data_IF_546824539537
#
_entry.id   IF_546824539537
#
_cell.length_a   1.000
_cell.length_b   1.000
_cell.length_c   1.000
_cell.angle_alpha   90.00
_cell.angle_beta   90.00
_cell.angle_gamma   90.00
#
_symmetry.space_group_name_H-M   'P 1'
#
loop_
_entity.id
_entity.type
_entity.pdbx_description
1 polymer ?
#
# COMPACT_ATOMS: atom_id res chain seq x y z
N UNK A 1 8.26 35.05 71.37
CA UNK A 1 9.42 34.47 70.22
C UNK A 1 8.90 33.07 69.94
N UNK A 2 7.47 32.95 69.59
CA UNK A 2 6.91 31.73 69.39
C UNK A 2 7.79 30.90 67.78
N UNK A 3 7.71 29.72 68.17
CA UNK A 3 8.66 29.14 66.83
C UNK A 3 7.75 27.30 66.95
N UNK A 4 6.55 27.25 66.36
CA UNK A 4 6.25 26.43 66.41
C UNK A 4 5.08 26.33 65.01
N UNK A 5 5.02 26.96 64.20
CA UNK A 5 4.55 26.80 62.73
C UNK A 5 5.24 25.23 62.39
N UNK A 6 4.59 24.34 62.88
CA UNK A 6 4.87 23.07 61.63
C UNK A 6 3.74 23.27 60.74
N UNK A 7 4.70 22.90 59.75
CA UNK A 7 4.34 23.08 58.02
C UNK A 7 3.61 21.90 58.07
N UNK A 8 2.78 22.05 57.70
CA UNK A 8 1.89 20.80 56.90
C UNK A 8 2.26 21.04 55.37
N UNK A 9 3.43 20.14 55.27
CA UNK A 9 3.46 19.63 53.99
C UNK A 9 2.06 18.76 53.44
N UNK A 10 1.48 19.84 53.04
CA UNK A 10 0.53 18.91 51.91
C UNK A 10 1.11 17.88 50.99
N UNK A 11 1.13 16.57 51.46
CA UNK A 11 1.31 15.43 50.09
C UNK A 11 0.67 16.01 49.22
N UNK A 12 1.09 16.24 48.21
CA UNK A 12 0.74 16.30 46.87
C UNK A 12 0.31 14.87 46.43
N UNK A 13 -1.15 14.59 46.47
CA UNK A 13 -0.84 12.69 46.38
C UNK A 13 -0.58 12.55 44.55
N UNK A 14 0.30 12.37 45.19
CA UNK A 14 1.28 12.28 43.55
C UNK A 14 0.33 11.03 42.63
N UNK A 15 -0.08 11.85 41.75
CA UNK A 15 -1.28 10.77 40.82
C UNK A 15 -0.67 10.22 40.17
N UNK A 16 -0.35 9.01 40.03
CA UNK A 16 0.39 7.74 39.67
C UNK A 16 0.27 8.28 37.82
N UNK A 17 1.48 8.57 37.35
CA UNK A 17 1.03 8.43 35.68
C UNK A 17 0.00 7.68 35.24
N UNK A 18 -1.01 8.21 34.55
CA UNK A 18 -1.70 7.17 34.07
C UNK A 18 -0.92 6.18 32.98
N UNK A 19 -0.98 4.90 33.25
CA UNK A 19 -0.24 4.05 32.42
C UNK A 19 -1.06 4.05 31.39
N UNK A 20 -1.09 4.44 30.22
CA UNK A 20 -1.40 4.47 28.70
C UNK A 20 -1.17 2.58 28.57
N UNK A 21 -2.37 1.95 28.14
CA UNK A 21 -1.72 0.29 27.87
C UNK A 21 -0.62 0.36 27.16
N UNK A 22 0.57 0.25 27.54
CA UNK A 22 1.89 -0.71 26.87
C UNK A 22 1.64 -0.77 25.48
N UNK A 23 0.44 -1.93 25.27
CA UNK A 23 -0.10 -2.74 24.28
C UNK A 23 -1.37 -2.31 23.97
N UNK A 24 -1.85 -1.46 23.07
CA UNK A 24 -3.17 -1.60 22.65
C UNK A 24 -4.03 -2.81 22.56
N UNK A 25 -5.02 -3.79 23.25
CA UNK A 25 -5.40 -4.79 23.25
C UNK A 25 -6.35 -4.89 21.75
N UNK A 26 -6.48 -3.65 20.77
CA UNK A 26 -7.37 -4.12 20.02
C UNK A 26 -7.38 -5.09 18.85
N UNK A 27 -8.55 -5.83 18.49
CA UNK A 27 -7.84 -6.54 16.64
C UNK A 27 -7.27 -6.06 15.73
N UNK A 28 -6.98 -6.37 15.31
CA UNK A 28 -6.09 -5.66 14.02
C UNK A 28 -6.93 -5.34 13.25
N UNK A 29 -8.09 -5.77 12.94
CA UNK A 29 -9.12 -5.49 11.89
C UNK A 29 -9.62 -3.76 12.63
N UNK A 30 -10.01 -4.10 13.65
CA UNK A 30 -10.37 -2.44 14.48
C UNK A 30 -9.17 -1.54 14.80
N UNK A 31 -8.07 -1.80 13.92
CA UNK A 31 -6.84 -0.24 13.86
C UNK A 31 -6.87 -0.13 12.36
N UNK A 32 -7.55 -0.45 11.34
CA UNK A 32 -7.89 -0.33 10.19
C UNK A 32 -8.29 1.18 10.04
N UNK A 33 -7.60 2.04 9.78
CA UNK A 33 -8.32 3.48 9.01
C UNK A 33 -9.26 3.14 7.69
N UNK A 34 -9.95 3.86 7.71
CA UNK A 34 -10.80 4.48 6.55
C UNK A 34 -9.99 4.14 5.05
N UNK A 35 -9.14 4.91 4.93
CA UNK A 35 -7.93 4.58 3.97
C UNK A 35 -7.48 2.70 3.35
N UNK A 36 -7.50 2.21 4.74
CA UNK A 36 -7.34 0.58 4.71
C UNK A 36 -8.48 -0.40 4.25
N UNK A 37 -9.65 0.34 4.37
CA UNK A 37 -10.90 -0.23 4.13
C UNK A 37 -11.58 -0.05 2.14
N UNK A 38 -10.78 1.88 1.96
CA UNK A 38 -11.22 2.18 0.28
C UNK A 38 -10.12 1.36 -0.14
N UNK A 39 -9.00 1.47 -0.20
CA UNK A 39 -7.96 0.34 -0.65
C UNK A 39 -8.07 -0.84 -1.30
N UNK A 40 -8.45 -1.43 -0.26
CA UNK A 40 -9.13 -2.81 0.04
C UNK A 40 -10.31 -3.05 -1.27
N UNK A 41 -11.63 -1.83 -0.81
CA UNK A 41 -12.71 -2.11 -1.97
C UNK A 41 -12.13 -1.78 -3.33
N UNK A 42 -11.12 -0.73 -3.67
CA UNK A 42 -10.70 -0.31 -4.90
C UNK A 42 -10.03 -1.57 -5.57
N UNK A 43 -9.39 -2.89 -4.77
CA UNK A 43 -9.18 -3.51 -5.30
C UNK A 43 -9.84 -4.60 -5.72
N UNK A 44 -10.97 -5.23 -4.59
CA UNK A 44 -11.73 -5.15 -4.98
C UNK A 44 -12.69 -4.96 -6.40
N UNK A 45 -12.95 -4.11 -7.02
CA UNK A 45 -13.86 -3.03 -7.71
C UNK A 45 -12.82 -3.58 -8.56
N UNK A 46 -11.81 -3.40 -8.98
CA UNK A 46 -10.88 -3.51 -9.78
C UNK A 46 -10.76 -5.18 -10.28
N UNK A 47 -10.98 -6.28 -9.57
CA UNK A 47 -10.68 -7.35 -9.73
C UNK A 47 -12.03 -7.85 -10.27
N UNK A 48 -13.19 -7.18 -9.72
CA UNK A 48 -14.64 -7.51 -10.21
C UNK A 48 -14.66 -6.91 -11.57
N UNK A 49 -14.31 -5.68 -11.62
CA UNK A 49 -14.24 -5.14 -13.08
C UNK A 49 -14.01 -5.60 -14.26
N UNK A 50 -12.68 -6.68 -13.97
CA UNK A 50 -11.81 -7.52 -14.39
C UNK A 50 -12.53 -8.86 -14.69
N UNK A 51 -12.98 -8.81 -14.13
CA UNK A 51 -13.91 -10.47 -13.87
C UNK A 51 -15.33 -10.23 -14.71
N UNK A 52 -15.69 -9.24 -14.52
CA UNK A 52 -17.28 -9.02 -15.64
C UNK A 52 -17.14 -9.07 -16.75
N UNK A 53 -15.64 -8.53 -17.32
CA UNK A 53 -15.86 -7.70 -18.77
C UNK A 53 -14.66 -8.76 -19.44
N UNK A 54 -13.66 -9.72 -18.92
CA UNK A 54 -13.13 -9.95 -19.23
C UNK A 54 -13.06 -11.80 -19.10
N UNK A 55 -14.00 -12.21 -18.10
CA UNK A 55 -13.89 -13.49 -17.42
C UNK A 55 -14.47 -14.56 -19.25
N UNK A 56 -14.61 -14.09 -20.40
CA UNK A 56 -15.46 -14.74 -21.49
C UNK A 56 -13.21 -15.26 -22.34
N UNK A 57 -12.47 -14.34 -21.80
CA UNK A 57 -11.17 -14.19 -22.76
C UNK A 57 -9.79 -15.39 -21.28
N UNK A 58 -10.66 -15.12 -20.55
CA UNK A 58 -9.76 -15.88 -18.87
C UNK A 58 -9.83 -17.47 -18.66
N UNK A 59 -8.83 -18.09 -18.79
CA UNK A 59 -9.22 -18.87 -18.68
C UNK A 59 -8.80 -19.52 -16.85
N UNK A 60 -9.24 -20.81 -16.16
CA UNK A 60 -9.61 -21.34 -14.73
C UNK A 60 -8.18 -20.46 -14.04
N UNK A 61 -7.10 -20.80 -14.66
CA UNK A 61 -5.71 -20.35 -14.05
C UNK A 61 -5.60 -19.14 -14.01
N UNK A 62 -6.12 -18.55 -14.88
CA UNK A 62 -5.94 -16.86 -14.72
C UNK A 62 -6.79 -16.13 -13.59
N UNK A 63 -8.21 -17.15 -13.77
CA UNK A 63 -9.35 -16.48 -12.45
C UNK A 63 -8.80 -16.77 -10.96
N UNK A 64 -8.31 -18.12 -11.33
CA UNK A 64 -7.64 -18.60 -9.71
C UNK A 64 -6.43 -17.60 -9.53
N UNK A 65 -5.40 -17.22 -10.33
CA UNK A 65 -4.25 -16.22 -9.37
C UNK A 65 -4.87 -14.92 -9.32
N UNK A 66 -5.67 -14.36 -10.31
CA UNK A 66 -6.56 -13.10 -9.81
C UNK A 66 -7.22 -13.27 -8.38
N UNK A 67 -8.29 -14.08 -8.25
CA UNK A 67 -8.95 -14.14 -7.02
C UNK A 67 -8.16 -14.38 -5.76
N UNK A 68 -6.82 -15.14 -6.00
CA UNK A 68 -5.49 -15.27 -5.14
C UNK A 68 -5.26 -14.12 -4.78
N UNK A 69 -4.67 -12.86 -5.72
CA UNK A 69 -3.67 -12.05 -5.85
C UNK A 69 -4.40 -10.95 -4.87
N UNK A 70 -5.96 -10.91 -5.27
CA UNK A 70 -6.86 -9.45 -4.61
C UNK A 70 -6.44 -9.66 -2.94
N UNK A 71 -6.72 -10.80 -2.58
CA UNK A 71 -6.70 -11.23 -0.70
C UNK A 71 -5.14 -10.59 -0.41
N UNK A 72 -4.41 -11.18 -0.89
CA UNK A 72 -3.04 -11.30 -0.91
C UNK A 72 -2.39 -9.76 -0.93
N UNK A 73 -2.47 -8.90 -2.12
CA UNK A 73 -2.11 -7.57 -2.14
C UNK A 73 -3.44 -6.50 -0.61
N UNK A 74 -4.32 -7.23 -0.24
CA UNK A 74 -5.05 -6.12 0.88
C UNK A 74 -4.58 -6.67 1.95
N UNK A 75 -3.92 -7.87 2.15
CA UNK A 75 -3.27 -8.18 3.63
C UNK A 75 -2.04 -7.43 3.37
N UNK A 76 -1.02 -7.30 2.10
CA UNK A 76 0.10 -6.57 2.31
C UNK A 76 -0.15 -5.10 2.52
N UNK A 77 -1.19 -4.07 1.74
CA UNK A 77 -1.27 -3.20 1.82
C UNK A 77 -1.88 -2.64 3.28
N UNK A 78 -2.34 -3.69 4.10
CA UNK A 78 -2.66 -3.76 5.22
C UNK A 78 -1.39 -3.44 6.53
N UNK A 79 -1.08 -4.28 5.64
CA UNK A 79 0.66 -4.92 6.90
C UNK A 79 1.67 -3.59 6.71
N UNK A 80 1.30 -3.31 5.07
CA UNK A 80 2.54 -2.04 4.86
C UNK A 80 1.69 -1.06 4.19
N UNK A 81 1.60 0.22 4.96
CA UNK A 81 1.21 1.00 4.55
C UNK A 81 2.04 1.84 3.37
N UNK A 82 3.32 2.16 3.36
CA UNK A 82 4.05 2.83 2.11
C UNK A 82 3.78 1.79 0.63
N UNK A 83 3.59 0.70 1.07
CA UNK A 83 3.68 -0.19 -0.42
C UNK A 83 2.44 -0.16 -1.05
N UNK A 84 1.24 0.82 -0.56
CA UNK A 84 0.18 0.92 -1.20
C UNK A 84 0.35 2.07 -2.50
N UNK A 85 1.36 2.88 -2.37
CA UNK A 85 2.00 4.12 -3.65
C UNK A 85 2.54 3.23 -4.46
N UNK A 86 2.95 2.56 -3.90
CA UNK A 86 4.00 1.63 -5.07
C UNK A 86 2.91 0.88 -5.82
N UNK A 87 1.63 0.05 -5.43
CA UNK A 87 1.07 -0.61 -5.43
C UNK A 87 0.20 0.17 -6.81
N UNK A 88 0.03 1.71 -6.43
CA UNK A 88 -1.11 2.35 -7.04
C UNK A 88 -0.03 3.11 -7.94
N UNK A 89 1.11 3.36 -7.90
CA UNK A 89 2.05 3.51 -9.28
C UNK A 89 2.08 2.80 -10.62
N UNK A 90 2.16 1.51 -9.22
CA UNK A 90 2.47 0.42 -10.70
C UNK A 90 1.31 0.12 -11.13
N UNK A 91 0.01 0.54 -10.75
CA UNK A 91 -1.37 -0.17 -11.45
C UNK A 91 -1.79 1.74 -12.65
N UNK A 92 -1.45 2.39 -11.78
CA UNK A 92 -0.83 3.73 -13.54
C UNK A 92 -0.17 3.73 -14.27
N UNK A 93 1.24 3.21 -13.88
CA UNK A 93 1.99 3.17 -14.93
C UNK A 93 1.41 1.74 -16.30
N UNK A 94 0.77 0.12 -15.41
CA UNK A 94 0.17 -0.28 -16.18
C UNK A 94 -1.57 -0.30 -17.18
N UNK A 95 -1.98 0.50 -16.50
CA UNK A 95 -3.11 1.47 -17.69
C UNK A 95 -2.96 2.28 -18.64
N UNK A 96 -1.67 3.26 -18.17
CA UNK A 96 -0.98 3.98 -19.10
C UNK A 96 -0.65 3.07 -20.32
N UNK A 97 0.15 1.99 -19.87
CA UNK A 97 0.78 1.34 -20.63
C UNK A 97 -0.16 0.59 -22.01
N UNK A 98 -1.42 -0.09 -21.24
CA UNK A 98 -2.54 -0.38 -22.33
C UNK A 98 -2.82 0.61 -22.70
N UNK A 99 -3.06 1.87 -22.90
CA UNK A 99 -3.40 3.00 -23.19
C UNK A 99 -2.62 3.34 -24.92
N UNK A 100 -1.15 3.29 -24.66
CA UNK A 100 -0.11 3.01 -25.51
C UNK A 100 -0.33 1.63 -26.58
N UNK A 101 -0.38 1.27 -26.30
CA UNK A 101 -0.58 -0.38 -26.99
C UNK A 101 -1.68 -0.45 -28.00
N UNK A 102 -2.63 0.37 -27.26
CA UNK A 102 -3.89 1.04 -29.06
C UNK A 102 -4.57 -0.53 -29.09
N UNK A 103 -4.07 -1.72 -28.77
CA UNK A 103 -4.43 -3.19 -29.34
C UNK A 103 -3.52 -3.39 -30.62
N UNK A 104 -2.10 -2.99 -30.65
CA UNK A 104 -0.96 -3.03 -31.07
C UNK A 104 0.15 -3.75 -30.54
N UNK A 105 0.19 -5.23 -30.38
CA UNK A 105 1.71 -5.50 -29.41
C UNK A 105 2.54 -5.44 -29.96
N UNK A 106 3.10 -5.03 -31.38
CA UNK A 106 4.60 -4.37 -32.09
C UNK A 106 4.62 -3.58 -31.31
N UNK A 107 4.17 -2.48 -30.94
CA UNK A 107 3.87 -1.44 -30.38
C UNK A 107 5.02 -0.79 -29.22
N UNK A 108 5.13 -2.34 -28.49
CA UNK A 108 5.98 -2.94 -27.52
C UNK A 108 7.61 -2.32 -28.06
N UNK A 109 8.15 -2.54 -29.31
CA UNK A 109 9.07 -2.43 -29.99
C UNK A 109 9.26 -0.99 -30.59
N UNK A 110 8.16 -0.20 -30.75
CA UNK A 110 7.97 0.78 -31.54
C UNK A 110 8.00 2.48 -30.78
N UNK A 111 7.21 2.07 -29.43
CA UNK A 111 6.63 2.78 -28.55
C UNK A 111 7.94 3.43 -27.74
N UNK A 112 8.02 4.26 -27.95
CA UNK A 112 9.46 4.91 -27.35
C UNK A 112 9.06 4.60 -25.63
N UNK A 113 7.99 4.91 -24.97
CA UNK A 113 8.20 4.94 -23.63
C UNK A 113 7.52 3.63 -23.39
N UNK A 114 7.27 2.39 -24.07
CA UNK A 114 7.05 0.77 -23.85
C UNK A 114 8.82 -0.03 -23.58
N UNK A 115 9.39 0.84 -24.84
CA UNK A 115 10.95 0.18 -25.11
C UNK A 115 12.09 0.71 -24.15
N UNK A 116 12.06 2.10 -23.42
CA UNK A 116 13.09 2.66 -22.83
C UNK A 116 12.13 2.78 -21.40
N UNK A 117 11.24 2.51 -21.09
CA UNK A 117 11.13 3.10 -19.56
C UNK A 117 10.12 1.50 -19.31
N UNK A 118 9.11 1.24 -19.88
CA UNK A 118 8.49 0.09 -19.14
C UNK A 118 8.71 -1.37 -19.52
N UNK A 119 10.06 -1.76 -20.20
CA UNK A 119 10.55 -2.87 -20.85
C UNK A 119 11.46 -3.26 -19.71
N UNK A 120 11.58 -4.28 -19.12
CA UNK A 120 12.09 -5.15 -18.52
C UNK A 120 13.83 -4.75 -18.60
N UNK A 121 14.10 -4.89 -19.63
CA UNK A 121 15.48 -4.85 -19.86
C UNK A 121 16.09 -2.96 -19.72
N UNK A 122 15.00 -2.15 -19.55
CA UNK A 122 15.44 -0.88 -20.08
C UNK A 122 15.21 -0.41 -18.27
N UNK A 123 14.08 -0.72 -17.53
CA UNK A 123 14.09 -0.63 -15.87
C UNK A 123 14.92 -0.94 -15.41
N UNK A 124 15.56 -1.82 -15.78
CA UNK A 124 16.83 -2.50 -14.91
C UNK A 124 17.95 -1.73 -15.44
N UNK A 125 18.08 -0.79 -16.78
CA UNK A 125 19.17 0.10 -16.01
C UNK A 125 18.69 1.49 -15.46
N UNK A 126 17.56 1.65 -15.76
CA UNK A 126 17.07 2.74 -15.13
C UNK A 126 17.25 2.55 -14.21
N UNK A 127 17.13 1.03 -13.24
CA UNK A 127 17.40 1.30 -11.89
C UNK A 127 18.78 1.65 -11.59
N UNK A 128 19.57 0.84 -12.37
CA UNK A 128 21.24 0.88 -11.76
C UNK A 128 21.81 2.62 -11.83
N UNK A 129 21.10 2.87 -13.21
CA UNK A 129 21.34 4.72 -13.37
C UNK A 129 21.09 5.52 -12.11
N UNK A 130 19.53 5.01 -11.78
CA UNK A 130 19.33 5.72 -10.59
C UNK A 130 19.99 5.89 -9.29
N UNK A 131 20.50 4.85 -8.74
CA UNK A 131 21.50 4.00 -8.10
C UNK A 131 22.81 5.02 -8.02
N UNK A 132 23.48 4.94 -8.96
CA UNK A 132 24.64 5.29 -9.37
C UNK A 132 24.22 7.36 -8.78
N UNK A 133 22.97 7.66 -9.57
CA UNK A 133 22.77 9.07 -9.44
C UNK A 133 22.65 9.80 -7.42
N UNK A 134 22.15 8.34 -6.86
CA UNK A 134 21.70 8.70 -5.78
C UNK A 134 23.20 8.70 -4.91
N UNK A 135 24.51 8.11 -4.68
CA UNK A 135 25.27 7.99 -4.36
C UNK A 135 26.39 9.62 -4.71
#
# INVERSE_FOLDING_TARGET
MDLTQVSSSHRASAQAPVTAPLFDDRPFLARLSLLDWLFALALVVGAGYALVHYNAHMDYYDKAVMIGTVPALIALGWRWKPARLMMASIAVLALLSIQIYQGDLARADSAFFLKYFLSSQSAILWMSALFVLAT
#
